data_IF_068066358694
#
_entry.id   IF_068066358694
#
_cell.length_a   1.000
_cell.length_b   1.000
_cell.length_c   1.000
_cell.angle_alpha   90.00
_cell.angle_beta   90.00
_cell.angle_gamma   90.00
#
_symmetry.space_group_name_H-M   'P 1'
#
loop_
_entity.id
_entity.type
_entity.pdbx_description
1 polymer ?
#
# COMPACT_ATOMS: atom_id res chain seq x y z
N UNK A 1 -21.89 -12.12 12.28
CA UNK A 1 -21.52 -12.62 11.33
C UNK A 1 -20.41 -11.86 11.52
N UNK A 2 -19.14 -12.69 12.01
CA UNK A 2 -17.51 -12.38 11.97
C UNK A 2 -16.70 -12.37 10.69
N UNK A 3 -16.47 -11.47 9.25
CA UNK A 3 -15.82 -11.66 8.47
C UNK A 3 -14.21 -11.88 8.63
N UNK A 4 -13.53 -13.28 8.30
CA UNK A 4 -12.62 -13.80 8.71
C UNK A 4 -12.23 -14.16 7.37
N UNK A 5 -10.52 -12.94 7.39
CA UNK A 5 -9.77 -12.88 6.24
C UNK A 5 -8.52 -12.08 6.55
N UNK A 6 -7.34 -12.71 6.16
CA UNK A 6 -6.31 -12.10 6.17
C UNK A 6 -5.84 -10.57 5.30
N UNK A 7 -5.35 -9.42 5.55
CA UNK A 7 -4.96 -8.95 4.74
C UNK A 7 -3.20 -8.85 4.91
N UNK A 8 -2.57 -9.50 3.36
CA UNK A 8 -1.61 -9.33 3.16
C UNK A 8 -1.11 -7.99 2.13
N UNK A 9 0.32 -7.55 2.21
CA UNK A 9 0.77 -6.86 2.20
C UNK A 9 2.52 -7.00 2.01
N UNK A 10 3.32 -6.72 0.77
CA UNK A 10 4.35 -6.92 0.46
C UNK A 10 4.92 -5.85 -0.57
N UNK A 11 5.75 -5.49 0.15
CA UNK A 11 6.91 -4.02 0.16
C UNK A 11 7.85 -4.30 -0.92
N UNK A 12 8.38 -4.14 -2.11
CA UNK A 12 9.38 -3.92 -2.78
C UNK A 12 10.11 -2.72 -3.02
N UNK A 13 11.24 -2.49 -2.28
CA UNK A 13 12.18 -1.47 -2.54
C UNK A 13 13.26 -1.67 -3.14
N UNK A 14 13.49 -0.41 -4.77
CA UNK A 14 14.61 -0.80 -5.31
C UNK A 14 15.06 0.48 -5.61
N UNK A 15 16.31 1.24 -5.61
CA UNK A 15 17.21 1.87 -5.57
C UNK A 15 17.10 2.49 -7.06
N UNK A 16 16.80 3.72 -7.49
CA UNK A 16 16.94 3.82 -9.11
C UNK A 16 17.93 4.38 -9.43
N UNK A 17 19.36 3.29 -10.30
CA UNK A 17 20.50 3.60 -10.49
C UNK A 17 21.18 4.93 -10.90
N UNK A 18 19.94 5.41 -11.59
CA UNK A 18 20.01 6.63 -12.93
C UNK A 18 20.18 7.82 -11.73
N UNK A 19 19.35 7.66 -10.45
CA UNK A 19 18.58 8.91 -9.42
C UNK A 19 19.42 8.63 -7.94
N UNK A 20 20.95 9.38 -7.42
CA UNK A 20 20.92 9.32 -6.35
C UNK A 20 19.61 10.08 -5.49
N UNK A 21 19.51 9.03 -4.02
CA UNK A 21 18.25 9.82 -3.05
C UNK A 21 17.22 9.17 -3.66
N UNK A 22 17.02 8.31 -4.78
CA UNK A 22 15.71 8.00 -5.48
C UNK A 22 15.63 6.56 -5.15
N UNK A 23 14.29 6.09 -4.49
CA UNK A 23 14.06 4.72 -4.63
C UNK A 23 12.57 4.21 -5.80
N UNK A 24 12.49 3.51 -5.92
CA UNK A 24 11.28 3.13 -6.17
C UNK A 24 10.30 1.98 -5.36
N UNK A 25 9.05 2.36 -4.66
CA UNK A 25 8.49 1.64 -3.73
C UNK A 25 7.18 0.63 -5.01
N UNK A 26 7.19 -0.66 -4.50
CA UNK A 26 5.97 -1.48 -5.18
C UNK A 26 5.32 -1.77 -3.99
N UNK A 27 3.65 -2.08 -3.63
CA UNK A 27 3.15 -2.23 -2.84
C UNK A 27 2.38 -3.64 -3.52
N UNK A 28 2.64 -4.56 -3.15
CA UNK A 28 1.79 -5.70 -3.19
C UNK A 28 0.45 -6.07 -2.82
N UNK A 29 -0.59 -5.97 -2.56
CA UNK A 29 -2.11 -6.06 -2.05
C UNK A 29 -2.43 -7.56 -1.76
N UNK A 30 -2.84 -8.28 -1.49
CA UNK A 30 -3.71 -9.57 -1.88
C UNK A 30 -4.49 -9.86 -0.13
N UNK A 31 -5.61 -10.49 -0.26
CA UNK A 31 -6.81 -10.81 0.79
C UNK A 31 -6.60 -12.91 0.49
N UNK A 32 -6.00 -12.87 1.84
CA UNK A 32 -6.77 -14.37 2.41
C UNK A 32 -7.75 -14.47 3.17
N UNK A 33 -8.81 -15.59 2.45
CA UNK A 33 -9.92 -15.71 2.78
C UNK A 33 -10.23 -17.18 3.75
N UNK A 34 -10.32 -16.70 5.00
CA UNK A 34 -10.30 -18.05 5.81
C UNK A 34 -11.56 -18.68 6.07
N UNK A 35 -12.45 -17.93 5.26
CA UNK A 35 -13.87 -18.34 5.72
C UNK A 35 -14.55 -17.70 4.69
N UNK A 36 -15.28 -18.50 3.61
CA UNK A 36 -16.23 -18.26 2.33
C UNK A 36 -17.52 -17.43 3.11
N UNK A 37 -17.53 -16.44 2.16
CA UNK A 37 -18.56 -15.58 2.78
C UNK A 37 -19.33 -15.10 1.24
N UNK A 38 -20.69 -14.69 1.41
CA UNK A 38 -21.51 -14.93 0.04
C UNK A 38 -21.73 -13.34 -0.34
N UNK A 39 -21.11 -12.48 0.46
CA UNK A 39 -20.22 -11.02 0.04
C UNK A 39 -19.04 -11.20 -0.06
N UNK A 40 -18.37 -12.07 -0.50
CA UNK A 40 -17.02 -11.86 -0.21
C UNK A 40 -16.51 -11.14 -1.31
N UNK A 41 -16.83 -10.97 -3.03
CA UNK A 41 -16.16 -10.45 -4.18
C UNK A 41 -16.94 -9.01 -3.49
N UNK A 42 -17.55 -8.27 -2.56
CA UNK A 42 -18.21 -7.12 -2.44
C UNK A 42 -17.06 -6.66 -1.65
N UNK A 43 -16.68 -7.56 -0.50
CA UNK A 43 -16.12 -7.25 0.43
C UNK A 43 -14.59 -7.29 0.28
N UNK A 44 -13.64 -7.77 -0.86
CA UNK A 44 -12.60 -7.75 -1.59
C UNK A 44 -12.65 -6.14 -1.94
N UNK A 45 -13.27 -6.08 -2.84
CA UNK A 45 -13.30 -4.53 -3.47
C UNK A 45 -13.12 -3.66 -2.89
N UNK A 46 -14.09 -3.76 -1.72
CA UNK A 46 -14.11 -2.52 -0.78
C UNK A 46 -12.43 -2.76 -0.13
N UNK A 47 -12.21 -3.88 0.10
CA UNK A 47 -10.74 -3.33 1.23
C UNK A 47 -9.97 -3.30 -0.07
N UNK A 48 -10.04 -4.13 -1.36
CA UNK A 48 -8.59 -3.58 -2.09
C UNK A 48 -8.65 -2.23 -1.90
N UNK A 49 -9.93 -1.44 -2.71
CA UNK A 49 -9.95 0.29 -3.03
C UNK A 49 -10.04 0.93 -1.77
N UNK A 50 -10.06 0.62 -0.74
CA UNK A 50 -10.04 1.62 0.85
C UNK A 50 -8.10 1.14 0.86
N UNK A 51 -8.02 0.09 1.16
CA UNK A 51 -6.59 0.12 1.35
C UNK A 51 -5.89 0.32 0.16
N UNK A 52 -5.81 0.60 -1.24
CA UNK A 52 -4.76 0.88 -2.38
C UNK A 52 -5.16 2.71 -2.35
N UNK A 53 -6.42 3.25 -1.54
CA UNK A 53 -6.41 4.37 -1.39
C UNK A 53 -5.59 5.39 -0.47
N UNK A 54 -5.72 4.57 0.81
CA UNK A 54 -4.79 4.72 2.07
C UNK A 54 -3.51 4.93 2.00
N UNK A 55 -3.29 3.20 0.67
CA UNK A 55 -1.15 3.62 1.06
C UNK A 55 -0.66 4.99 0.01
N UNK A 56 -1.53 5.02 -1.09
CA UNK A 56 -1.65 6.28 -2.01
C UNK A 56 -1.44 7.59 -0.79
N UNK A 57 -2.25 7.60 -0.20
CA UNK A 57 -1.94 9.17 0.78
C UNK A 57 -0.82 9.18 1.45
N UNK A 58 -0.80 7.61 2.14
CA UNK A 58 0.62 7.16 3.14
C UNK A 58 1.79 7.61 2.82
N UNK A 59 1.90 7.49 1.18
CA UNK A 59 2.81 7.62 0.34
C UNK A 59 3.68 9.13 -0.21
N UNK A 60 2.00 9.71 -0.45
CA UNK A 60 2.32 10.89 -0.59
C UNK A 60 2.67 12.13 0.84
N UNK A 61 2.56 11.44 1.59
CA UNK A 61 2.72 12.40 2.97
C UNK A 61 4.22 12.16 3.22
N UNK A 62 5.23 11.03 2.92
CA UNK A 62 5.94 10.92 3.00
C UNK A 62 6.33 11.13 2.11
N UNK A 63 6.25 11.27 0.82
CA UNK A 63 7.25 12.29 -0.46
C UNK A 63 7.23 13.46 0.47
N UNK A 64 6.31 14.39 0.64
CA UNK A 64 6.02 15.26 1.47
C UNK A 64 6.52 15.80 2.23
N UNK A 65 7.05 14.64 3.41
CA UNK A 65 8.36 15.05 4.60
C UNK A 65 9.67 14.90 4.27
N UNK A 66 9.84 14.14 3.08
CA UNK A 66 11.15 13.86 2.45
C UNK A 66 11.76 15.05 1.44
N UNK A 67 10.76 15.71 1.24
CA UNK A 67 11.50 16.31 0.10
C UNK A 67 11.14 17.87 0.88
N UNK A 68 10.50 18.21 2.10
CA UNK A 68 10.50 19.32 3.20
C UNK A 68 11.88 19.50 4.21
N UNK A 69 12.25 18.51 3.99
CA UNK A 69 13.16 17.90 4.88
C UNK A 69 14.57 18.15 4.00
N UNK A 70 14.70 17.81 2.77
CA UNK A 70 15.92 18.29 1.65
C UNK A 70 15.64 19.87 1.09
N UNK A 71 14.93 20.55 1.65
CA UNK A 71 14.94 22.00 0.82
C UNK A 71 16.00 23.01 2.20
N UNK A 72 16.98 22.45 2.83
CA UNK A 72 18.12 22.65 3.17
C UNK A 72 19.00 22.39 2.60
N UNK A 73 19.80 22.69 1.80
CA UNK A 73 20.97 22.92 1.69
C UNK A 73 21.42 24.10 0.35
#
# INVERSE_FOLDING_TARGET
MVLNLQLQLKYYMANIPSKPNTCNVQVLLGIAWLKSTKQQKKVTKNIMSNTSNRLKELFSLVEKDLTSRNGGS
#
